data_IF_478047959121
#
_entry.id   IF_478047959121
#
_cell.length_a   1.000
_cell.length_b   1.000
_cell.length_c   1.000
_cell.angle_alpha   90.00
_cell.angle_beta   90.00
_cell.angle_gamma   90.00
#
_symmetry.space_group_name_H-M   'P 1'
#
loop_
_entity.id
_entity.type
_entity.pdbx_description
1 polymer ?
#
# COMPACT_ATOMS: atom_id res chain seq x y z
N UNK A 1 27.09 -4.80 -23.23
CA UNK A 1 25.55 -4.60 -23.40
C UNK A 1 25.03 -3.69 -23.27
N UNK A 2 24.12 -2.82 -23.90
CA UNK A 2 23.74 -1.33 -23.36
C UNK A 2 22.14 -1.85 -22.92
N UNK A 3 22.25 -1.10 -21.72
CA UNK A 3 20.90 -1.37 -21.00
C UNK A 3 19.66 -0.65 -21.88
N UNK A 4 18.86 -1.29 -21.76
CA UNK A 4 17.34 -1.26 -22.40
C UNK A 4 16.69 -0.32 -21.46
N UNK A 5 16.21 1.02 -22.27
CA UNK A 5 15.43 2.17 -21.12
C UNK A 5 14.24 1.57 -21.97
N UNK A 6 12.90 0.90 -21.00
CA UNK A 6 11.41 0.78 -21.77
C UNK A 6 10.20 1.83 -21.20
N UNK A 7 9.39 1.76 -21.78
CA UNK A 7 8.51 2.71 -22.07
C UNK A 7 7.38 1.34 -21.04
N UNK A 8 7.02 1.59 -19.97
CA UNK A 8 6.07 0.74 -19.12
C UNK A 8 4.20 1.13 -18.91
N UNK A 9 3.35 0.60 -19.18
CA UNK A 9 2.28 0.59 -19.85
C UNK A 9 1.49 -0.08 -18.60
N UNK A 10 0.97 0.24 -17.99
CA UNK A 10 0.27 -0.56 -17.25
C UNK A 10 -1.57 -0.35 -16.83
N UNK A 11 -2.92 -0.87 -17.41
CA UNK A 11 -3.84 -0.83 -17.41
C UNK A 11 -4.84 -0.59 -15.49
N UNK A 12 -5.16 0.98 -15.54
CA UNK A 12 -6.22 0.60 -14.41
C UNK A 12 -7.26 0.18 -14.08
N UNK A 13 -7.22 -1.25 -13.71
CA UNK A 13 -8.78 -1.53 -14.26
C UNK A 13 -9.71 -0.84 -12.71
N UNK A 14 -10.67 -0.39 -13.46
CA UNK A 14 -12.09 -0.08 -12.07
C UNK A 14 -11.50 1.29 -11.81
N UNK A 15 -10.00 1.95 -12.14
CA UNK A 15 -9.81 3.39 -11.73
C UNK A 15 -10.80 4.57 -12.25
N UNK A 16 -11.27 5.18 -11.44
CA UNK A 16 -12.37 6.27 -12.31
C UNK A 16 -11.75 7.67 -11.62
N UNK A 17 -11.57 8.44 -12.59
CA UNK A 17 -11.07 9.60 -12.46
C UNK A 17 -12.02 10.42 -14.01
N UNK A 18 -11.84 12.17 -13.42
CA UNK A 18 -12.32 12.79 -14.18
C UNK A 18 -11.14 13.81 -15.17
N UNK A 19 -9.95 13.45 -14.89
CA UNK A 19 -8.66 13.98 -15.48
C UNK A 19 -8.37 13.39 -16.71
N UNK A 20 -8.25 13.94 -17.80
CA UNK A 20 -7.12 13.58 -18.64
C UNK A 20 -6.04 12.69 -18.55
N UNK A 21 -5.51 13.61 -17.76
CA UNK A 21 -3.81 13.50 -17.52
C UNK A 21 -3.24 13.85 -16.23
N UNK A 22 -2.71 13.21 -15.28
CA UNK A 22 -2.30 13.64 -14.03
C UNK A 22 -0.67 13.47 -13.31
N UNK A 23 0.16 14.06 -13.81
CA UNK A 23 1.48 13.90 -13.53
C UNK A 23 1.93 13.19 -11.97
N UNK A 24 2.39 12.54 -11.50
CA UNK A 24 2.06 11.95 -9.99
C UNK A 24 3.28 12.56 -9.40
N UNK A 25 4.38 12.88 -10.18
CA UNK A 25 5.63 12.87 -9.93
C UNK A 25 6.80 12.63 -10.92
N UNK A 26 7.83 12.85 -11.24
CA UNK A 26 8.73 12.79 -11.91
C UNK A 26 8.95 11.12 -12.59
N UNK A 27 8.24 10.39 -11.90
CA UNK A 27 8.30 8.72 -11.64
C UNK A 27 7.02 8.08 -12.34
N UNK A 28 6.10 8.88 -12.14
CA UNK A 28 4.70 8.25 -13.20
C UNK A 28 3.71 9.67 -13.44
N UNK A 29 3.28 9.02 -14.31
CA UNK A 29 1.74 9.49 -15.16
C UNK A 29 0.34 8.84 -14.87
N UNK A 30 -0.55 8.97 -14.67
CA UNK A 30 -1.75 8.48 -14.80
C UNK A 30 -2.47 9.57 -16.18
N UNK A 31 -2.83 8.51 -17.29
CA UNK A 31 -3.50 9.52 -18.68
C UNK A 31 -4.56 8.21 -19.09
N UNK A 32 -5.65 9.73 -19.63
CA UNK A 32 -6.58 8.64 -20.01
C UNK A 32 -6.52 8.37 -21.51
N UNK A 33 -6.72 6.97 -21.81
CA UNK A 33 -6.70 6.65 -23.25
C UNK A 33 -8.29 6.32 -23.88
N UNK A 34 -8.25 7.11 -24.57
CA UNK A 34 -9.71 7.13 -25.57
C UNK A 34 -9.76 5.63 -25.96
N UNK A 35 -9.17 5.22 -26.47
CA UNK A 35 -8.11 3.90 -27.61
C UNK A 35 -7.11 3.40 -26.47
N UNK A 36 -7.50 2.24 -26.47
CA UNK A 36 -6.32 0.83 -25.83
C UNK A 36 -4.71 1.40 -26.90
N UNK A 37 -3.49 1.90 -25.75
CA UNK A 37 -2.53 1.86 -26.55
C UNK A 37 -1.62 0.72 -27.29
N UNK A 38 -1.78 1.50 -28.40
CA UNK A 38 -0.91 0.65 -29.28
C UNK A 38 0.26 -0.23 -28.85
N UNK A 39 -0.11 -1.33 -28.71
CA UNK A 39 1.21 -2.32 -28.02
C UNK A 39 1.62 -3.36 -29.41
N UNK A 40 3.16 -3.81 -29.37
CA UNK A 40 3.68 -4.18 -30.71
C UNK A 40 2.69 -5.21 -30.56
N UNK A 41 2.97 -5.87 -32.15
CA UNK A 41 2.60 -7.03 -32.62
C UNK A 41 2.58 -8.36 -31.77
N UNK A 42 4.24 -8.62 -31.51
CA UNK A 42 4.57 -9.38 -30.91
C UNK A 42 3.92 -9.58 -29.32
N UNK A 43 3.43 -8.61 -28.54
CA UNK A 43 2.72 -8.17 -27.52
C UNK A 43 0.87 -9.13 -27.52
N UNK A 44 0.60 -8.46 -28.51
CA UNK A 44 -0.57 -8.36 -29.14
C UNK A 44 -1.26 -10.07 -29.30
N UNK A 45 -0.34 -10.68 -29.94
CA UNK A 45 -0.67 -12.20 -30.01
C UNK A 45 -0.58 -12.86 -29.02
N UNK A 46 0.19 -12.26 -28.08
CA UNK A 46 0.48 -13.12 -26.40
C UNK A 46 -1.35 -12.90 -25.52
N UNK A 47 -1.90 -12.11 -25.88
CA UNK A 47 -3.08 -11.65 -25.17
C UNK A 47 -4.10 -12.57 -25.65
N UNK A 48 -5.21 -13.14 -24.72
CA UNK A 48 -6.49 -14.09 -25.26
C UNK A 48 -7.59 -12.52 -26.04
N UNK A 49 -8.70 -13.47 -26.23
CA UNK A 49 -10.03 -12.23 -26.48
C UNK A 49 -10.39 -11.37 -24.83
N UNK A 50 -10.28 -12.61 -24.13
CA UNK A 50 -10.50 -11.71 -22.58
C UNK A 50 -10.07 -10.58 -22.18
N UNK A 51 -8.55 -11.01 -22.65
CA UNK A 51 -7.51 -9.94 -22.65
C UNK A 51 -7.73 -8.71 -22.84
N UNK A 52 -7.90 -8.88 -24.51
CA UNK A 52 -8.35 -7.94 -25.28
C UNK A 52 -9.72 -6.75 -24.77
N UNK A 53 -10.73 -7.24 -24.63
CA UNK A 53 -11.94 -7.30 -24.15
C UNK A 53 -11.39 -6.20 -22.58
N UNK A 54 -10.96 -6.56 -21.50
CA UNK A 54 -10.23 -5.73 -20.15
C UNK A 54 -9.73 -4.65 -20.84
N UNK A 55 -8.47 -4.60 -21.79
CA UNK A 55 -8.02 -3.71 -22.36
C UNK A 55 -8.54 -2.66 -22.56
N UNK A 56 -9.69 -3.03 -24.03
CA UNK A 56 -10.28 -1.98 -24.45
C UNK A 56 -11.49 -1.32 -23.43
N UNK A 57 -11.74 -1.83 -22.31
CA UNK A 57 -12.58 -1.20 -21.38
C UNK A 57 -12.23 -0.31 -20.27
N UNK A 58 -10.39 -0.45 -20.29
CA UNK A 58 -9.97 -0.20 -19.51
C UNK A 58 -9.75 1.64 -19.54
N UNK A 59 -10.03 2.53 -19.29
CA UNK A 59 -9.46 3.95 -19.81
C UNK A 59 -8.56 4.68 -19.03
N UNK A 60 -7.91 4.14 -18.25
CA UNK A 60 -6.75 5.00 -17.65
C UNK A 60 -5.81 3.47 -17.26
N UNK A 61 -4.30 4.62 -17.71
CA UNK A 61 -3.71 3.97 -17.50
C UNK A 61 -2.46 4.45 -17.13
N UNK A 62 -1.66 3.99 -16.03
CA UNK A 62 -0.46 4.63 -15.53
C UNK A 62 0.83 4.03 -16.70
N UNK A 63 1.88 5.43 -16.71
CA UNK A 63 2.66 5.40 -17.79
C UNK A 63 3.59 5.80 -16.73
N UNK A 64 5.05 5.27 -17.37
CA UNK A 64 6.21 5.94 -16.81
C UNK A 64 7.82 4.74 -18.18
N UNK A 65 8.68 5.55 -17.36
CA UNK A 65 9.64 5.14 -18.05
C UNK A 65 10.90 4.18 -17.03
N UNK A 66 11.19 3.66 -17.42
CA UNK A 66 12.57 2.85 -16.55
C UNK A 66 13.21 2.13 -17.35
N UNK A 67 14.35 2.19 -16.88
CA UNK A 67 15.74 1.65 -16.43
C UNK A 67 16.05 0.73 -15.72
N UNK A 68 16.66 -0.37 -15.86
CA UNK A 68 17.15 -1.81 -15.71
C UNK A 68 18.10 -1.51 -14.12
N UNK A 69 18.76 -0.92 -14.21
CA UNK A 69 19.45 -0.20 -13.55
C UNK A 69 18.51 0.98 -12.48
N UNK A 70 17.34 1.04 -12.17
CA UNK A 70 16.94 1.75 -11.28
C UNK A 70 16.72 1.26 -9.91
N UNK A 71 17.11 1.66 -8.62
CA UNK A 71 16.97 0.74 -7.41
C UNK A 71 15.69 0.40 -7.37
N UNK A 72 14.78 0.54 -7.82
CA UNK A 72 12.82 0.39 -7.76
C UNK A 72 12.51 0.24 -9.22
N UNK A 73 12.25 -1.11 -9.00
CA UNK A 73 11.82 -2.22 -10.42
C UNK A 73 10.53 -1.42 -10.30
N UNK A 74 10.20 -1.73 -11.72
CA UNK A 74 8.96 -1.52 -12.80
C UNK A 74 7.81 -2.30 -12.20
N UNK A 75 7.72 -3.20 -11.02
CA UNK A 75 6.60 -3.74 -10.29
C UNK A 75 6.26 -3.06 -9.20
N UNK A 76 7.38 -2.78 -8.21
CA UNK A 76 7.81 -1.83 -7.04
C UNK A 76 7.07 -0.36 -7.78
N UNK A 77 7.14 0.46 -8.90
CA UNK A 77 6.60 1.38 -9.15
C UNK A 77 4.71 1.05 -8.86
N UNK A 78 4.60 0.20 -9.55
CA UNK A 78 2.88 0.17 -10.13
C UNK A 78 2.70 0.05 -8.50
N UNK A 79 3.09 -1.00 -7.50
CA UNK A 79 2.83 -1.35 -5.93
C UNK A 79 2.78 0.15 -5.08
N UNK A 80 3.80 0.78 -5.23
CA UNK A 80 3.28 2.04 -4.74
C UNK A 80 2.43 3.27 -5.11
N UNK A 81 2.10 3.21 -6.09
CA UNK A 81 1.04 3.58 -6.77
C UNK A 81 -0.32 3.18 -6.24
N UNK A 82 -0.46 2.15 -6.32
CA UNK A 82 -1.70 1.28 -5.78
C UNK A 82 -1.69 1.31 -4.00
N UNK A 83 -0.89 0.79 -3.31
CA UNK A 83 -0.91 1.57 -2.13
C UNK A 83 -0.90 2.82 -1.86
N UNK A 84 -0.33 4.00 -2.21
CA UNK A 84 -0.52 5.17 -2.36
C UNK A 84 -1.56 5.59 -2.32
N UNK A 85 -2.24 5.50 -3.19
CA UNK A 85 -4.02 5.46 -4.10
C UNK A 85 -4.80 4.60 -2.86
N UNK A 86 -4.72 3.54 -1.64
CA UNK A 86 -5.18 2.94 -0.67
C UNK A 86 -5.22 3.60 0.29
N UNK A 87 -4.01 4.00 0.81
CA UNK A 87 -4.03 5.20 1.95
C UNK A 87 -4.83 6.34 2.01
N UNK A 88 -4.36 7.06 0.54
CA UNK A 88 -5.54 7.63 0.31
C UNK A 88 -7.09 7.97 0.72
N UNK A 89 -7.19 6.81 -0.17
CA UNK A 89 -8.52 6.43 -0.61
C UNK A 89 -8.96 5.07 -1.39
N UNK A 90 -9.53 3.92 -0.60
CA UNK A 90 -9.37 3.00 -0.72
C UNK A 90 -10.70 2.27 -2.37
N UNK A 91 -9.98 2.25 -3.26
CA UNK A 91 -11.24 2.41 -4.57
C UNK A 91 -11.18 0.75 -4.62
N UNK A 92 -11.50 0.00 -5.84
CA UNK A 92 -11.66 -0.87 -6.29
C UNK A 92 -10.51 -1.04 -7.60
N UNK A 93 -9.44 -0.44 -7.31
CA UNK A 93 -8.58 -0.24 -8.38
C UNK A 93 -7.08 -1.51 -8.52
N UNK A 94 -7.52 -2.17 -9.57
CA UNK A 94 -5.78 -3.06 -9.62
C UNK A 94 -5.63 -2.66 -11.14
N UNK A 95 -4.22 -3.33 -10.95
CA UNK A 95 -3.37 -3.83 -11.92
C UNK A 95 -3.33 -5.18 -12.32
N UNK A 96 -3.89 -5.49 -13.68
CA UNK A 96 -3.99 -6.89 -13.57
C UNK A 96 -2.80 -6.79 -14.78
N UNK A 97 -2.27 -6.32 -15.45
CA UNK A 97 -1.31 -6.32 -17.43
C UNK A 97 0.17 -5.06 -16.30
N UNK A 98 1.06 -5.51 -16.95
CA UNK A 98 1.82 -4.45 -17.22
C UNK A 98 3.07 -4.78 -18.57
N UNK A 99 3.18 -3.73 -19.41
CA UNK A 99 3.41 -3.66 -20.39
C UNK A 99 5.03 -2.72 -20.51
N UNK A 100 6.00 -3.72 -20.70
CA UNK A 100 7.09 -2.53 -21.15
C UNK A 100 7.80 -2.82 -22.71
N UNK A 101 7.70 -1.73 -22.70
CA UNK A 101 7.91 -1.98 -24.13
C UNK A 101 9.48 -1.01 -24.55
N UNK A 102 10.09 -1.33 -25.73
CA UNK A 102 11.36 -0.98 -25.98
C UNK A 102 11.08 0.04 -26.43
N UNK A 103 11.75 1.30 -26.80
CA UNK A 103 12.00 2.76 -27.40
C UNK A 103 11.60 2.46 -29.08
N UNK A 104 12.08 1.50 -29.42
CA UNK A 104 12.22 1.31 -30.66
C UNK A 104 10.48 0.55 -31.07
N UNK A 105 10.06 0.41 -29.43
CA UNK A 105 8.76 -0.28 -29.82
C UNK A 105 8.34 -1.67 -30.96
N UNK A 106 9.49 -2.50 -31.26
CA UNK A 106 9.74 -3.75 -31.76
C UNK A 106 9.36 -4.75 -30.52
N UNK A 107 9.67 -4.62 -29.46
CA UNK A 107 9.87 -5.49 -28.35
C UNK A 107 9.01 -5.33 -27.44
N UNK A 108 8.74 -6.02 -26.15
CA UNK A 108 8.08 -5.62 -25.43
C UNK A 108 8.16 -7.08 -24.76
N UNK A 109 7.68 -6.93 -23.28
CA UNK A 109 7.57 -7.73 -22.19
C UNK A 109 5.93 -7.38 -21.83
N UNK A 110 5.29 -8.54 -21.39
CA UNK A 110 4.10 -8.65 -20.60
C UNK A 110 4.25 -9.32 -19.28
N UNK A 111 3.21 -8.93 -18.22
CA UNK A 111 3.32 -9.41 -17.18
C UNK A 111 2.25 -9.27 -16.76
N UNK A 112 1.80 -10.61 -16.40
CA UNK A 112 0.30 -10.65 -15.81
C UNK A 112 0.35 -10.82 -14.24
N UNK A 113 -0.51 -10.40 -13.83
CA UNK A 113 -0.51 -10.10 -12.52
C UNK A 113 -1.77 -11.11 -11.55
N UNK A 114 -1.89 -11.42 -10.67
CA UNK A 114 -3.19 -11.69 -9.97
C UNK A 114 -4.28 -10.57 -10.27
N UNK A 115 -5.67 -10.46 -10.59
CA UNK A 115 -6.81 -9.69 -10.22
C UNK A 115 -7.35 -8.91 -9.13
N UNK A 116 -6.29 -8.73 -8.11
CA UNK A 116 -7.04 -8.37 -6.70
C UNK A 116 -6.01 -7.56 -5.75
N UNK A 117 -6.37 -6.22 -5.64
CA UNK A 117 -5.80 -5.48 -4.70
C UNK A 117 -7.17 -5.00 -3.68
N UNK A 118 -6.77 -5.32 -2.22
CA UNK A 118 -7.55 -5.29 -1.11
C UNK A 118 -9.03 -4.57 -1.35
N UNK A 119 -9.84 -4.50 -1.52
CA UNK A 119 -11.17 -4.04 -1.24
C UNK A 119 -12.35 -4.61 -0.23
N UNK A 120 -12.80 -3.73 0.82
CA UNK A 120 -13.29 -4.43 1.63
C UNK A 120 -14.93 -3.59 1.16
N UNK A 121 -16.06 -3.99 0.67
CA UNK A 121 -17.13 -4.12 0.47
C UNK A 121 -17.98 -2.86 1.55
N UNK A 122 -18.06 -1.59 1.27
CA UNK A 122 -18.51 -0.54 2.07
C UNK A 122 -17.39 0.54 2.86
N UNK A 123 -16.41 0.11 2.25
CA UNK A 123 -15.43 1.16 2.76
C UNK A 123 -14.41 1.33 1.38
N UNK A 124 -15.26 1.92 0.46
CA UNK A 124 -14.61 1.98 -1.28
C UNK A 124 -15.21 3.29 -1.71
N UNK A 125 -14.50 4.08 -2.47
CA UNK A 125 -14.89 4.91 -2.97
C UNK A 125 -14.87 4.49 -4.48
N UNK A 126 -15.87 5.36 -5.17
CA UNK A 126 -15.59 4.58 -6.66
C UNK A 126 -15.45 5.87 -8.07
N UNK A 127 -14.44 6.83 -7.20
CA UNK A 127 -14.12 8.33 -8.37
C UNK A 127 -12.91 8.84 -7.35
N UNK A 128 -11.47 9.05 -8.03
CA UNK A 128 -10.46 9.69 -7.30
C UNK A 128 -10.05 10.95 -7.91
N UNK A 129 -10.60 11.72 -6.45
CA UNK A 129 -10.42 13.80 -7.32
C UNK A 129 -8.89 13.97 -7.58
N UNK A 130 -9.03 15.12 -8.04
CA UNK A 130 -7.47 15.57 -8.40
C UNK A 130 -6.81 15.93 -6.68
N UNK A 131 -7.53 16.38 -5.77
CA UNK A 131 -7.03 16.51 -4.51
C UNK A 131 -6.58 15.07 -3.76
N UNK A 132 -7.15 13.96 -4.03
CA UNK A 132 -6.58 12.57 -4.00
C UNK A 132 -5.47 12.35 -4.58
N UNK A 133 -5.02 13.00 -5.95
CA UNK A 133 -3.74 12.36 -6.76
C UNK A 133 -2.98 13.18 -6.33
N UNK A 134 -3.10 14.69 -6.28
CA UNK A 134 -2.00 15.95 -4.96
C UNK A 134 -1.93 14.90 -3.97
N UNK A 135 -2.89 14.66 -3.34
CA UNK A 135 -2.05 13.50 -1.80
C UNK A 135 -1.52 12.54 -2.19
N UNK A 136 -2.07 11.61 -3.02
CA UNK A 136 -0.94 10.40 -3.62
C UNK A 136 0.35 10.55 -4.10
N UNK A 137 0.60 11.82 -4.33
CA UNK A 137 1.86 12.11 -5.56
C UNK A 137 2.99 12.67 -4.17
N UNK A 138 2.50 13.12 -2.77
CA UNK A 138 3.11 13.75 -1.67
C UNK A 138 3.72 12.13 -1.10
N UNK A 139 2.45 11.39 -0.87
CA UNK A 139 2.98 10.10 -0.13
C UNK A 139 3.99 9.62 -0.74
N UNK A 140 3.86 9.02 -2.13
CA UNK A 140 4.53 8.26 -3.05
C UNK A 140 5.97 8.94 -3.08
N UNK A 141 6.42 10.16 -3.00
CA UNK A 141 7.99 10.22 -2.51
C UNK A 141 8.44 9.91 -1.48
N UNK A 142 7.74 9.53 -0.17
CA UNK A 142 7.97 9.08 1.09
C UNK A 142 8.05 7.78 0.85
N UNK A 143 7.13 6.88 0.16
CA UNK A 143 7.17 5.86 -0.10
C UNK A 143 8.88 5.21 -1.02
N UNK A 144 8.79 5.98 -2.05
CA UNK A 144 9.77 5.81 -2.58
C UNK A 144 11.45 6.42 -1.98
N UNK A 145 11.66 7.09 -1.05
CA UNK A 145 12.49 7.31 -0.07
C UNK A 145 12.47 5.92 0.95
N UNK A 146 11.56 4.81 0.94
CA UNK A 146 11.26 4.16 2.14
C UNK A 146 12.24 2.75 1.46
N UNK A 147 11.79 2.53 0.27
CA UNK A 147 11.83 1.51 -0.33
C UNK A 147 13.42 1.24 -0.63
N UNK A 148 14.11 2.80 -1.12
CA UNK A 148 15.06 3.14 -1.38
C UNK A 148 16.58 2.71 0.11
N UNK A 149 15.86 3.67 1.38
CA UNK A 149 16.93 3.59 2.42
C UNK A 149 16.38 3.07 3.24
N UNK A 150 15.03 2.87 3.77
CA UNK A 150 14.66 2.58 5.47
C UNK A 150 14.14 1.05 5.30
N UNK A 151 15.04 0.06 4.95
CA UNK A 151 14.92 -1.62 5.45
C UNK A 151 13.78 -1.73 6.07
N UNK A 152 13.91 -1.32 7.53
CA UNK A 152 12.31 -1.72 8.27
C UNK A 152 11.34 -1.43 7.91
N UNK A 153 11.18 -0.24 7.41
CA UNK A 153 10.11 0.24 6.73
C UNK A 153 9.77 -0.39 5.53
N UNK A 154 10.27 -0.73 4.26
CA UNK A 154 10.49 -1.16 3.43
C UNK A 154 9.81 -2.58 4.05
N UNK A 155 10.26 -3.29 4.40
CA UNK A 155 9.75 -4.65 4.63
C UNK A 155 8.55 -4.23 5.56
N UNK A 156 7.89 -3.47 6.30
CA UNK A 156 6.67 -3.51 6.81
C UNK A 156 5.52 -3.01 5.63
N UNK A 157 6.10 -1.94 4.36
CA UNK A 157 5.29 -1.94 3.37
C UNK A 157 5.20 -2.82 2.06
N UNK A 158 6.65 -3.97 2.24
CA UNK A 158 5.74 -5.03 1.85
C UNK A 158 4.89 -6.12 2.33
N UNK A 159 4.52 -6.00 3.60
CA UNK A 159 3.79 -6.75 4.30
C UNK A 159 2.66 -6.33 3.92
N UNK A 160 2.37 -4.76 4.42
CA UNK A 160 1.27 -4.17 4.07
C UNK A 160 0.51 -4.54 2.37
N UNK A 161 1.61 -4.29 1.14
CA UNK A 161 1.04 -4.89 -0.17
C UNK A 161 0.99 -6.12 0.04
N UNK A 162 1.87 -7.25 1.01
CA UNK A 162 1.09 -8.77 0.70
C UNK A 162 -0.82 -9.46 1.04
N UNK A 163 -0.62 -8.14 2.31
CA UNK A 163 -2.32 -8.20 2.46
C UNK A 163 -2.80 -7.40 1.61
N UNK A 164 -2.78 -6.93 0.96
CA UNK A 164 -3.32 -6.00 -0.02
C UNK A 164 -3.76 -6.69 -1.22
N UNK A 165 -2.98 -8.29 -1.70
CA UNK A 165 -2.91 -9.03 -2.23
C UNK A 165 -3.43 -10.11 -1.84
N UNK A 166 -3.67 -10.55 -0.16
CA UNK A 166 -4.44 -11.75 -0.32
C UNK A 166 -5.72 -11.85 -0.22
N UNK A 167 -6.08 -13.56 -0.78
CA UNK A 167 -7.06 -14.40 -1.21
C UNK A 167 -8.13 -13.91 0.21
N UNK A 168 -7.78 -14.30 1.44
CA UNK A 168 -8.42 -14.93 2.63
C UNK A 168 -8.26 -13.10 3.66
N UNK A 169 -8.95 -13.85 4.25
CA UNK A 169 -9.24 -13.00 5.53
C UNK A 169 -7.87 -13.02 6.61
N UNK A 170 -7.79 -14.34 6.67
CA UNK A 170 -6.89 -14.55 7.43
C UNK A 170 -5.39 -14.18 7.39
N UNK A 171 -5.29 -14.26 6.09
CA UNK A 171 -3.46 -14.26 5.80
C UNK A 171 -3.30 -12.82 5.59
N UNK A 172 -4.46 -11.80 5.19
CA UNK A 172 -4.48 -10.51 5.02
C UNK A 172 -4.28 -9.86 6.99
N UNK A 173 -4.85 -10.31 7.86
CA UNK A 173 -4.58 -10.24 9.15
C UNK A 173 -3.46 -10.25 9.25
N UNK A 174 -2.78 -11.19 9.23
CA UNK A 174 -1.63 -11.87 9.35
C UNK A 174 -0.47 -10.85 9.12
N UNK A 175 -0.42 -10.33 7.65
CA UNK A 175 0.61 -9.97 7.02
C UNK A 175 0.15 -8.19 7.74
N UNK A 176 -1.05 -7.47 7.61
CA UNK A 176 -1.19 -6.46 8.00
C UNK A 176 -1.05 -6.34 9.60
N UNK A 177 -1.32 -7.10 10.58
CA UNK A 177 -0.81 -7.18 11.85
C UNK A 177 0.98 -7.21 11.53
N UNK A 178 1.95 -7.46 10.76
CA UNK A 178 2.66 -8.24 10.93
C UNK A 178 3.69 -6.65 10.62
N UNK A 179 2.95 -5.85 9.40
CA UNK A 179 3.37 -4.43 8.82
C UNK A 179 3.44 -3.36 10.37
N UNK A 180 2.05 -3.62 11.24
CA UNK A 180 1.43 -2.82 12.33
C UNK A 180 3.20 -3.02 13.08
N UNK A 181 2.79 -4.04 13.63
CA UNK A 181 4.67 -4.71 14.29
C UNK A 181 5.89 -4.22 13.80
N UNK A 182 6.43 -4.29 12.49
CA UNK A 182 7.21 -3.35 11.78
C UNK A 182 7.49 -2.37 11.92
N UNK A 183 6.56 -1.39 12.10
CA UNK A 183 6.37 0.00 12.30
C UNK A 183 6.06 0.00 13.88
N UNK A 184 5.88 -0.60 14.88
CA UNK A 184 5.60 0.02 16.11
C UNK A 184 6.74 -0.63 17.29
N UNK A 185 7.35 -1.66 16.93
CA UNK A 185 7.72 -2.49 17.63
C UNK A 185 9.16 -2.23 17.48
N UNK A 186 9.76 -1.47 19.13
CA UNK A 186 11.34 -1.16 19.22
C UNK A 186 11.76 -2.69 20.16
N UNK A 187 11.07 -3.53 20.83
CA UNK A 187 11.66 -4.20 21.58
C UNK A 187 11.48 -5.59 21.70
N UNK A 188 11.92 -6.94 21.61
CA UNK A 188 11.91 -8.44 22.14
C UNK A 188 11.17 -8.46 23.40
N UNK A 189 11.17 -7.84 24.66
CA UNK A 189 10.39 -8.33 25.39
C UNK A 189 8.59 -8.55 25.77
N UNK A 190 8.06 -9.19 26.87
CA UNK A 190 6.75 -9.48 26.97
C UNK A 190 6.02 -8.08 27.02
N UNK A 191 4.97 -8.49 26.69
CA UNK A 191 4.07 -7.56 26.92
C UNK A 191 3.78 -6.83 25.15
N UNK A 192 4.20 -7.80 24.27
CA UNK A 192 4.26 -6.84 22.84
C UNK A 192 2.93 -6.28 22.30
N UNK A 193 1.62 -6.28 22.50
CA UNK A 193 0.25 -6.49 22.33
C UNK A 193 -0.06 -5.18 23.05
N UNK A 194 0.21 -4.40 24.29
CA UNK A 194 0.02 -3.77 24.88
C UNK A 194 0.88 -2.27 24.48
N UNK A 195 2.30 -2.77 24.37
CA UNK A 195 3.54 -2.03 23.70
C UNK A 195 3.31 -1.29 22.32
N UNK A 196 2.50 -2.32 21.13
CA UNK A 196 1.95 -1.41 19.96
C UNK A 196 0.54 -0.77 20.30
N UNK A 197 -0.27 -1.31 20.99
CA UNK A 197 -1.33 -0.51 21.07
C UNK A 197 -1.17 0.83 21.77
N UNK A 198 -0.32 1.28 22.65
CA UNK A 198 0.44 2.26 23.42
C UNK A 198 1.07 3.24 22.29
N UNK A 199 1.94 2.73 21.71
CA UNK A 199 2.93 2.92 20.69
C UNK A 199 2.19 3.78 19.53
N UNK A 200 0.58 3.47 18.91
CA UNK A 200 -0.09 3.55 18.00
C UNK A 200 -0.78 4.50 18.42
N UNK A 201 -1.34 4.49 19.71
CA UNK A 201 -1.87 5.35 20.05
C UNK A 201 -1.15 6.67 20.47
N UNK A 202 0.13 6.54 20.69
CA UNK A 202 1.16 7.75 20.81
C UNK A 202 1.25 8.52 19.65
N UNK A 203 1.53 8.04 18.63
CA UNK A 203 2.01 8.00 17.30
C UNK A 203 0.42 8.91 16.53
N UNK A 204 -0.56 8.48 16.51
CA UNK A 204 -2.17 9.19 15.86
C UNK A 204 -2.27 10.20 17.09
N UNK A 205 -1.20 10.89 18.18
CA UNK A 205 -1.29 11.77 18.99
C UNK A 205 -2.75 11.46 19.90
N UNK A 206 -3.44 10.54 19.88
CA UNK A 206 -4.95 10.32 20.71
C UNK A 206 -4.82 10.94 22.35
N UNK A 207 -5.37 11.43 22.55
CA UNK A 207 -5.75 11.92 24.33
C UNK A 207 -7.02 11.41 25.01
N UNK A 208 -6.69 11.67 26.31
CA UNK A 208 -8.28 11.52 27.09
C UNK A 208 -8.45 10.09 26.65
N UNK A 209 -9.80 10.06 26.54
CA UNK A 209 -11.07 8.88 26.35
C UNK A 209 -10.25 8.33 24.90
N UNK A 210 -10.03 9.11 23.52
CA UNK A 210 -9.69 8.76 22.47
C UNK A 210 -8.67 8.03 22.44
N UNK A 211 -7.40 8.17 23.51
CA UNK A 211 -6.12 7.23 23.97
C UNK A 211 -6.90 6.16 24.07
N UNK A 212 -7.91 5.56 25.14
CA UNK A 212 -8.33 4.39 25.89
C UNK A 212 -8.86 3.56 24.97
N UNK A 213 -9.50 4.41 23.39
CA UNK A 213 -10.21 3.51 22.70
C UNK A 213 -9.38 3.38 21.73
N UNK A 214 -8.36 3.97 21.39
CA UNK A 214 -7.16 3.34 20.06
C UNK A 214 -6.46 2.32 20.74
N UNK A 215 -6.52 2.41 21.90
CA UNK A 215 -5.23 1.55 22.68
C UNK A 215 -6.12 0.10 22.89
N UNK A 216 -7.17 0.18 23.37
CA UNK A 216 -8.47 -0.89 23.45
C UNK A 216 -8.88 -1.79 21.77
N UNK A 217 -8.98 -0.63 21.20
CA UNK A 217 -9.21 -1.10 19.61
C UNK A 217 -7.68 -2.21 18.82
N UNK A 218 -6.69 -1.09 19.08
CA UNK A 218 -4.91 -2.02 18.46
C UNK A 218 -5.33 -3.29 19.36
N UNK A 219 -5.44 -3.97 20.63
CA UNK A 219 -5.69 -4.77 21.09
C UNK A 219 -6.35 -5.57 20.76
N UNK A 220 -7.37 -5.67 21.04
CA UNK A 220 -8.61 -6.43 20.36
C UNK A 220 -8.07 -6.86 18.72
N UNK A 221 -8.10 -6.18 17.98
CA UNK A 221 -7.49 -6.54 17.07
C UNK A 221 -6.43 -7.28 16.23
N UNK A 222 -5.40 -7.16 17.54
CA UNK A 222 -4.10 -7.91 17.88
C UNK A 222 -4.39 -9.07 18.66
N UNK A 223 -5.34 -9.35 19.11
CA UNK A 223 -5.77 -10.27 19.94
C UNK A 223 -6.63 -11.21 18.65
N UNK A 224 -7.14 -10.95 17.59
CA UNK A 224 -7.54 -11.51 16.66
C UNK A 224 -6.17 -12.39 15.69
N UNK A 225 -5.53 -11.62 15.38
CA UNK A 225 -3.79 -12.29 15.08
C UNK A 225 -3.33 -13.69 16.20
N UNK A 226 -3.82 -13.48 17.12
CA UNK A 226 -3.33 -14.45 18.08
C UNK A 226 -4.64 -15.68 17.95
N UNK A 227 -5.38 -15.27 17.85
CA UNK A 227 -6.03 -16.49 17.61
C UNK A 227 -5.93 -17.23 15.79
N UNK A 228 -5.62 -16.29 15.20
CA UNK A 228 -5.58 -16.65 13.90
C UNK A 228 -3.85 -18.08 14.15
N UNK A 229 -2.88 -17.37 14.18
CA UNK A 229 -1.93 -18.01 14.16
C UNK A 229 -2.02 -19.78 15.43
N UNK A 230 -2.90 -19.37 16.34
CA UNK A 230 -2.90 -21.00 17.68
C UNK A 230 -4.21 -21.50 16.47
N UNK A 231 -4.42 -21.40 15.89
CA UNK A 231 -5.82 -21.78 15.04
C UNK A 231 -7.08 -21.84 15.33
N UNK A 232 -7.33 -21.47 16.75
CA UNK A 232 -8.54 -20.75 16.82
C UNK A 232 -9.23 -20.30 16.10
N UNK A 233 -9.01 -19.37 15.09
CA UNK A 233 -9.58 -19.05 13.93
C UNK A 233 -10.90 -19.91 13.59
N UNK A 234 -10.39 -21.13 13.05
CA UNK A 234 -11.29 -22.14 12.71
C UNK A 234 -12.44 -22.50 13.49
N UNK A 235 -12.99 -21.71 14.74
CA UNK A 235 -13.96 -21.76 15.30
C UNK A 235 -14.84 -20.17 14.68
N UNK A 236 -14.13 -19.16 13.94
CA UNK A 236 -14.69 -17.88 13.78
C UNK A 236 -15.72 -18.10 12.55
N UNK A 237 -16.63 -18.85 12.87
CA UNK A 237 -17.34 -18.76 11.77
C UNK A 237 -18.71 -18.13 11.43
N UNK A 238 -18.70 -16.61 11.68
CA UNK A 238 -19.42 -15.40 11.72
C UNK A 238 -17.99 -14.33 10.10
N UNK A 239 -18.11 -14.65 8.92
CA UNK A 239 -18.01 -14.19 8.24
C UNK A 239 -17.80 -12.90 7.49
N UNK A 240 -19.16 -12.08 8.41
CA UNK A 240 -19.11 -11.21 8.49
C UNK A 240 -18.37 -9.78 9.15
N UNK A 241 -18.53 -10.81 10.76
CA UNK A 241 -17.76 -9.96 11.47
C UNK A 241 -15.87 -9.97 11.50
N UNK A 242 -15.91 -11.00 10.64
CA UNK A 242 -14.74 -11.29 10.04
C UNK A 242 -14.23 -10.18 9.03
N UNK A 243 -14.85 -10.00 8.24
CA UNK A 243 -14.64 -9.00 7.04
C UNK A 243 -14.65 -7.30 7.84
N UNK A 244 -15.52 -7.10 8.80
CA UNK A 244 -15.68 -6.06 9.82
C UNK A 244 -14.56 -5.78 10.80
N UNK A 245 -14.20 -6.51 11.43
CA UNK A 245 -12.49 -6.70 12.02
C UNK A 245 -11.56 -6.84 11.03
N UNK A 246 -11.45 -7.31 9.93
CA UNK A 246 -10.47 -6.60 9.17
C UNK A 246 -10.53 -5.74 8.26
N UNK A 247 -11.64 -4.93 8.15
CA UNK A 247 -12.01 -3.20 7.75
C UNK A 247 -11.59 -2.22 8.91
N UNK A 248 -11.51 -2.86 10.39
CA UNK A 248 -11.27 -1.95 11.10
C UNK A 248 -9.79 -2.03 11.28
N UNK A 249 -8.72 -3.53 11.31
CA UNK A 249 -7.32 -3.56 10.95
C UNK A 249 -7.24 -2.52 10.10
N UNK A 250 -7.68 -2.72 8.88
CA UNK A 250 -7.42 -2.05 7.71
C UNK A 250 -7.15 -0.31 7.43
N UNK A 251 -8.09 0.39 8.34
CA UNK A 251 -8.49 1.70 8.86
C UNK A 251 -7.31 1.74 10.02
N UNK A 252 -7.01 1.64 10.57
CA UNK A 252 -5.56 1.55 11.51
C UNK A 252 -4.37 1.54 10.70
N UNK A 253 -4.32 0.66 9.93
CA UNK A 253 -2.74 0.38 9.40
C UNK A 253 -2.69 1.61 8.23
N UNK A 254 -4.28 1.91 7.45
CA UNK A 254 -4.12 3.39 6.61
C UNK A 254 -3.91 4.48 7.43
N UNK A 255 -4.44 5.08 8.64
CA UNK A 255 -3.53 6.04 9.49
C UNK A 255 -2.83 5.89 10.19
N UNK A 256 -1.95 5.08 10.80
CA UNK A 256 -0.27 4.05 10.39
C UNK A 256 0.22 5.23 9.58
N UNK A 257 -0.36 4.60 8.18
CA UNK A 257 0.98 4.69 7.38
C UNK A 257 0.71 6.17 6.82
N UNK A 258 -0.39 7.06 7.03
CA UNK A 258 -0.71 8.52 6.40
C UNK A 258 -0.42 9.21 7.59
N UNK A 259 -0.06 8.74 8.38
CA UNK A 259 0.88 9.31 9.86
C UNK A 259 2.27 9.40 9.37
N UNK A 260 3.14 7.98 9.31
CA UNK A 260 4.29 7.82 9.06
C UNK A 260 4.55 8.46 7.58
N UNK A 261 4.30 8.49 6.68
CA UNK A 261 4.01 9.13 5.40
C UNK A 261 3.91 10.30 5.17
N UNK A 262 3.25 11.23 6.05
CA UNK A 262 3.09 12.54 6.40
C UNK A 262 4.85 13.63 6.66
N UNK A 263 5.98 12.35 6.83
CA UNK A 263 6.47 13.37 8.03
C UNK A 263 8.13 12.74 7.67
N UNK A 264 9.21 13.33 6.85
CA UNK A 264 10.43 12.99 6.61
C UNK A 264 11.05 12.50 8.48
N UNK A 265 10.43 13.29 8.91
CA UNK A 265 11.49 12.91 10.36
C UNK A 265 11.12 11.81 11.34
N UNK A 266 9.58 11.27 10.84
CA UNK A 266 8.80 10.25 11.82
C UNK A 266 9.81 9.06 11.05
N UNK A 267 9.59 9.15 9.70
CA UNK A 267 10.80 8.34 8.72
C UNK A 267 12.19 7.81 9.82
N UNK A 268 12.80 9.16 9.19
CA UNK A 268 14.21 8.87 10.47
C UNK A 268 13.81 8.58 11.91
N UNK A 269 13.06 8.53 12.33
CA UNK A 269 13.07 7.95 14.41
C UNK A 269 12.72 6.48 13.90
N UNK A 270 11.55 6.09 12.93
CA UNK A 270 11.33 5.02 12.73
C UNK A 270 12.65 3.77 12.41
N UNK A 271 13.60 4.12 11.84
CA UNK A 271 14.55 3.58 11.37
C UNK A 271 15.88 3.10 11.87
N UNK A 272 15.59 4.18 12.93
CA UNK A 272 16.52 4.16 14.17
C UNK A 272 16.69 2.27 15.13
N UNK A 273 17.83 2.23 15.64
CA UNK A 273 17.51 1.28 16.80
C UNK A 273 16.59 1.30 17.62
N UNK A 274 16.50 -0.10 18.14
CA UNK A 274 15.56 -0.45 18.99
C UNK A 274 15.60 0.80 20.19
N UNK A 275 16.46 0.83 20.40
CA UNK A 275 16.77 1.85 21.75
C UNK A 275 16.45 3.39 21.49
N UNK A 276 17.15 3.66 20.73
CA UNK A 276 16.33 5.02 20.28
C UNK A 276 15.17 4.89 20.00
N UNK A 277 14.53 4.56 19.13
CA UNK A 277 13.43 4.33 18.93
C UNK A 277 12.25 4.23 20.04
N UNK A 278 12.67 3.49 21.10
CA UNK A 278 12.13 3.66 22.64
C UNK A 278 12.38 4.67 23.25
N UNK A 279 13.29 5.56 23.18
CA UNK A 279 13.91 6.65 23.74
C UNK A 279 12.55 8.00 22.89
N UNK A 280 12.41 7.65 21.75
CA UNK A 280 11.61 8.68 20.49
C UNK A 280 10.13 8.47 21.47
N UNK A 281 9.72 7.03 21.32
CA UNK A 281 8.05 7.34 21.76
C UNK A 281 7.85 7.54 23.08
N UNK A 282 8.78 7.22 23.73
CA UNK A 282 8.93 7.82 25.70
C UNK A 282 8.44 9.12 25.57
N UNK A 283 9.70 9.92 24.54
CA UNK A 283 9.46 11.61 24.81
C UNK A 283 7.92 11.97 23.69
N UNK A 284 7.29 11.39 22.85
CA UNK A 284 6.12 11.74 22.19
C UNK A 284 5.32 12.01 23.70
N UNK A 285 5.37 11.05 24.37
CA UNK A 285 4.46 10.42 25.64
C UNK A 285 4.82 11.45 26.75
N UNK A 286 5.70 12.37 26.98
CA UNK A 286 5.63 13.68 27.93
C UNK A 286 5.59 14.75 27.32
N UNK A 287 5.62 14.90 26.11
CA UNK A 287 5.27 16.13 24.95
C UNK A 287 3.37 16.16 25.06
N UNK A 288 2.92 15.07 25.15
CA UNK A 288 1.22 15.08 25.31
C UNK A 288 0.67 14.98 26.72
N UNK A 289 1.63 15.42 27.39
CA UNK A 289 1.09 15.49 29.06
C UNK A 289 1.28 17.16 29.45
N UNK A 290 2.04 17.72 28.48
CA UNK A 290 2.50 18.93 28.65
C UNK A 290 1.60 20.44 28.26
N UNK A 291 0.99 19.45 27.12
CA UNK A 291 0.08 19.92 26.42
C UNK A 291 -1.43 20.05 26.81
#
# INVERSE_FOLDING_TARGET
>A
MGYQELDVLTPLSEFRCDLEQFDINDFCSVVRCREKPELPESLNHNLSEYDHEILSDTPYWLHFHHNENEQISAAEKVNLFLLSLWVVKPTKTHAKFRFGISEDRKYGGISRYLDRFLWIRGNTHDEVSKEDLERLSSLIRNMVSIVTNHQRLHNALHLTHQACMAFKWQPAFICFSSAMEAILTYSKKHGITQRIAETYALLTKAEGKDKEKAVSEVKRLYGIRSDIVHGRAAYMNDADRNIEELTNLTNVIRRLWDIVLSSDDILTELEKSDRERAAWFNSLGRSARES
#
